data_IF_333452080185
#
_entry.id   IF_333452080185
#
_cell.length_a   1.000
_cell.length_b   1.000
_cell.length_c   1.000
_cell.angle_alpha   90.00
_cell.angle_beta   90.00
_cell.angle_gamma   90.00
#
_symmetry.space_group_name_H-M   'P 1'
#
loop_
_entity.id
_entity.type
_entity.pdbx_description
1 polymer ?
#
# COMPACT_ATOMS: atom_id res chain seq x y z
N UNK A 1 46.39 -9.39 -20.43
CA UNK A 1 45.98 -10.64 -21.50
C UNK A 1 44.28 -10.32 -21.08
N UNK A 2 43.96 -10.80 -22.29
CA UNK A 2 42.76 -10.95 -22.82
C UNK A 2 41.84 -12.31 -22.07
N UNK A 3 40.81 -11.64 -21.32
CA UNK A 3 40.21 -13.25 -20.74
C UNK A 3 39.46 -13.82 -21.58
N UNK A 4 39.89 -15.58 -21.29
CA UNK A 4 39.15 -16.35 -22.68
C UNK A 4 37.72 -16.20 -23.04
N UNK A 5 37.46 -16.66 -24.18
CA UNK A 5 35.94 -16.25 -24.75
C UNK A 5 34.84 -17.04 -23.32
N UNK A 6 35.40 -18.25 -22.99
CA UNK A 6 34.59 -18.82 -22.57
C UNK A 6 34.47 -18.49 -20.74
N UNK A 7 35.29 -17.67 -20.20
CA UNK A 7 35.42 -17.41 -19.19
C UNK A 7 35.12 -16.03 -18.91
N UNK A 8 34.58 -15.18 -20.04
CA UNK A 8 33.80 -13.84 -20.30
C UNK A 8 32.76 -14.61 -20.31
N UNK A 9 32.11 -15.57 -21.15
CA UNK A 9 30.65 -16.06 -21.03
C UNK A 9 30.36 -16.24 -19.42
N UNK A 10 30.80 -17.40 -18.76
CA UNK A 10 30.51 -17.42 -17.31
C UNK A 10 30.08 -16.41 -16.54
N UNK A 11 31.48 -15.28 -16.50
CA UNK A 11 31.28 -14.05 -16.23
C UNK A 11 30.12 -13.17 -16.33
N UNK A 12 29.01 -13.36 -17.64
CA UNK A 12 28.25 -12.58 -18.13
C UNK A 12 26.31 -13.05 -18.06
N UNK A 13 26.62 -14.89 -17.03
CA UNK A 13 25.76 -15.14 -16.87
C UNK A 13 26.07 -15.54 -15.23
N UNK A 14 27.10 -15.05 -14.76
CA UNK A 14 27.10 -14.67 -13.27
C UNK A 14 26.82 -13.24 -12.75
N UNK A 15 26.74 -12.35 -13.88
CA UNK A 15 26.64 -11.07 -13.32
C UNK A 15 25.04 -10.96 -13.44
N UNK A 16 23.96 -11.96 -14.47
CA UNK A 16 22.45 -11.95 -14.72
C UNK A 16 21.85 -12.66 -13.83
N UNK A 17 22.52 -13.71 -12.72
CA UNK A 17 21.95 -13.96 -11.84
C UNK A 17 21.38 -13.63 -10.52
N UNK A 18 21.57 -12.55 -9.93
CA UNK A 18 20.90 -11.45 -9.41
C UNK A 18 19.10 -11.07 -9.50
N UNK A 19 19.51 -10.60 -11.20
CA UNK A 19 17.80 -10.72 -11.55
C UNK A 19 17.53 -11.39 -12.01
N UNK A 20 17.89 -12.58 -12.29
CA UNK A 20 17.51 -14.04 -12.38
C UNK A 20 16.59 -14.55 -10.92
N UNK A 21 17.64 -14.63 -10.24
CA UNK A 21 16.74 -14.78 -8.96
C UNK A 21 15.49 -14.10 -8.38
N UNK A 22 15.87 -12.58 -8.45
CA UNK A 22 14.60 -11.82 -8.11
C UNK A 22 13.26 -11.56 -8.88
N UNK A 23 13.81 -12.08 -10.39
CA UNK A 23 12.65 -12.38 -11.16
C UNK A 23 11.74 -13.50 -10.89
N UNK A 24 12.28 -14.84 -10.69
CA UNK A 24 11.97 -16.17 -10.21
C UNK A 24 11.25 -15.98 -8.86
N UNK A 25 12.18 -15.47 -7.67
CA UNK A 25 11.28 -15.16 -6.28
C UNK A 25 10.20 -14.05 -6.41
N UNK A 26 9.96 -13.06 -7.39
CA UNK A 26 8.73 -11.98 -7.74
C UNK A 26 8.23 -12.92 -8.38
N UNK A 27 8.24 -13.86 -9.02
CA UNK A 27 6.93 -14.45 -10.06
C UNK A 27 6.67 -15.57 -9.12
N UNK A 28 7.11 -16.57 -8.30
CA UNK A 28 6.92 -17.37 -7.99
C UNK A 28 6.08 -16.88 -6.27
N UNK A 29 6.52 -16.03 -5.85
CA UNK A 29 5.85 -15.08 -4.47
C UNK A 29 6.82 -16.28 -3.45
N UNK A 30 8.34 -16.51 -4.04
CA UNK A 30 8.88 -17.62 -2.95
C UNK A 30 9.92 -17.00 -2.03
N UNK A 31 9.54 -15.65 -1.77
CA UNK A 31 10.21 -14.56 -1.29
C UNK A 31 9.82 -15.05 0.61
N UNK A 32 11.09 -15.03 1.53
CA UNK A 32 10.76 -16.02 2.82
C UNK A 32 11.76 -14.81 3.97
N UNK A 33 11.61 -14.46 4.91
CA UNK A 33 12.42 -13.70 6.01
C UNK A 33 12.83 -12.44 5.56
N UNK A 34 13.69 -12.10 6.57
CA UNK A 34 14.67 -10.75 6.31
C UNK A 34 16.11 -11.54 5.59
N UNK A 35 17.05 -10.73 4.29
CA UNK A 35 16.31 -9.76 4.02
C UNK A 35 15.58 -9.50 2.59
N UNK A 36 15.07 -11.03 2.20
CA UNK A 36 14.92 -11.25 0.77
C UNK A 36 12.52 -10.31 1.07
N UNK A 37 12.38 -10.64 1.64
CA UNK A 37 10.61 -9.91 1.77
C UNK A 37 11.09 -8.88 1.65
N UNK A 38 11.57 -7.70 2.31
CA UNK A 38 11.92 -6.21 2.32
C UNK A 38 12.43 -5.94 0.91
N UNK A 39 13.40 -6.51 0.16
CA UNK A 39 13.99 -5.96 -0.70
C UNK A 39 13.55 -6.35 -1.50
N UNK A 40 12.01 -7.20 -2.12
CA UNK A 40 11.19 -7.38 -3.09
C UNK A 40 10.03 -6.14 -3.23
N UNK A 41 10.12 -5.34 -2.24
CA UNK A 41 9.65 -3.86 -2.14
C UNK A 41 10.53 -2.49 -3.49
N UNK A 42 11.67 -3.07 -3.97
CA UNK A 42 12.02 -2.24 -4.90
C UNK A 42 11.92 -3.08 -6.26
N UNK A 43 11.90 -4.11 -6.38
CA UNK A 43 11.16 -4.27 -7.49
C UNK A 43 11.47 -3.80 -8.99
N UNK A 44 10.82 -2.43 -8.96
CA UNK A 44 10.56 -1.50 -9.72
C UNK A 44 11.95 -1.03 -10.04
N UNK A 45 13.02 -1.09 -9.16
CA UNK A 45 14.51 -0.73 -9.08
C UNK A 45 15.43 -1.57 -9.54
N UNK A 46 15.18 -3.04 -9.80
CA UNK A 46 15.33 -4.02 -10.01
C UNK A 46 15.43 -4.37 -11.51
N UNK A 47 13.70 -4.26 -11.92
CA UNK A 47 13.13 -3.98 -13.59
C UNK A 47 14.44 -3.02 -14.16
N UNK A 48 14.47 -1.60 -13.52
CA UNK A 48 14.72 -0.58 -13.95
C UNK A 48 16.61 -1.08 -14.36
N UNK A 49 16.98 -1.26 -13.39
CA UNK A 49 18.63 -1.64 -13.67
C UNK A 49 18.80 -2.92 -14.38
N UNK A 50 18.14 -3.93 -14.34
CA UNK A 50 17.96 -4.73 -15.62
C UNK A 50 18.65 -5.16 -16.89
N UNK A 51 19.31 -3.76 -17.40
CA UNK A 51 19.42 -2.69 -18.54
C UNK A 51 21.26 -3.86 -18.26
N UNK A 52 21.47 -3.74 -17.07
CA UNK A 52 22.94 -3.42 -16.55
C UNK A 52 23.85 -5.45 -16.85
N UNK A 53 23.41 -6.12 -16.41
CA UNK A 53 23.77 -7.61 -16.95
C UNK A 53 22.97 -7.86 -18.09
N UNK A 54 22.34 -7.25 -19.37
CA UNK A 54 21.90 -7.45 -20.31
C UNK A 54 23.26 -6.68 -21.27
N UNK A 55 23.82 -5.51 -20.89
CA UNK A 55 25.05 -4.71 -21.66
C UNK A 55 26.31 -5.63 -21.35
N UNK A 56 26.14 -6.12 -20.18
CA UNK A 56 27.35 -7.28 -19.72
C UNK A 56 27.31 -8.14 -20.95
N UNK A 57 26.10 -8.91 -20.85
CA UNK A 57 26.46 -10.37 -21.86
C UNK A 57 26.58 -9.38 -22.77
N UNK A 58 26.23 -8.43 -23.94
CA UNK A 58 26.28 -8.15 -25.03
C UNK A 58 27.66 -8.15 -25.40
N UNK A 59 28.41 -6.74 -24.02
CA UNK A 59 29.78 -6.82 -24.18
C UNK A 59 31.13 -7.99 -24.39
N UNK A 60 30.07 -9.10 -23.18
CA UNK A 60 30.89 -10.20 -23.13
C UNK A 60 30.49 -11.12 -24.56
N UNK A 61 30.01 -11.17 -25.58
CA UNK A 61 29.33 -11.76 -26.52
C UNK A 61 28.59 -13.17 -26.21
N UNK A 62 28.17 -13.00 -25.02
CA UNK A 62 27.74 -14.24 -24.21
C UNK A 62 26.24 -14.66 -24.74
N UNK A 63 25.92 -15.15 -25.13
CA UNK A 63 24.36 -15.47 -26.16
C UNK A 63 23.45 -15.98 -24.46
N UNK A 64 23.73 -16.66 -24.19
CA UNK A 64 23.42 -17.42 -22.49
C UNK A 64 22.96 -16.40 -21.57
N UNK A 65 24.25 -15.52 -21.56
CA UNK A 65 24.33 -14.31 -20.45
C UNK A 65 23.25 -13.31 -21.03
N UNK A 66 22.76 -13.28 -22.36
CA UNK A 66 21.94 -12.43 -22.75
C UNK A 66 20.41 -12.66 -23.05
N UNK A 67 20.37 -13.99 -22.95
CA UNK A 67 19.02 -14.58 -22.92
C UNK A 67 18.87 -14.72 -21.60
N UNK A 68 19.35 -14.89 -20.38
CA UNK A 68 19.50 -14.75 -18.88
C UNK A 68 18.87 -13.57 -18.41
N UNK A 69 19.50 -12.37 -18.76
CA UNK A 69 19.38 -11.25 -18.34
C UNK A 69 17.77 -10.54 -19.04
N UNK A 70 17.89 -11.18 -20.49
CA UNK A 70 16.43 -10.25 -21.21
C UNK A 70 15.16 -11.07 -20.47
N UNK A 71 15.39 -12.37 -20.73
CA UNK A 71 14.26 -12.92 -19.75
C UNK A 71 13.94 -12.40 -18.66
N UNK A 72 14.60 -12.60 -17.72
CA UNK A 72 14.35 -12.05 -16.25
C UNK A 72 14.05 -10.48 -16.34
N UNK A 73 15.16 -9.68 -16.84
CA UNK A 73 14.40 -8.03 -17.51
C UNK A 73 12.70 -8.15 -17.73
N UNK A 74 12.46 -9.11 -18.40
CA UNK A 74 11.20 -9.25 -19.35
C UNK A 74 10.25 -9.47 -18.18
N UNK A 75 10.84 -10.46 -17.58
CA UNK A 75 9.68 -11.02 -16.07
C UNK A 75 9.49 -9.31 -14.92
N UNK A 76 10.52 -8.95 -14.73
CA UNK A 76 10.37 -7.50 -14.06
C UNK A 76 9.78 -6.87 -14.50
N UNK A 77 9.88 -6.30 -15.64
CA UNK A 77 9.06 -5.44 -16.45
C UNK A 77 7.42 -5.88 -16.51
N UNK A 78 7.23 -6.84 -16.84
CA UNK A 78 5.80 -7.49 -17.14
C UNK A 78 5.52 -7.06 -15.68
N UNK A 79 5.70 -7.59 -14.40
CA UNK A 79 5.52 -7.41 -13.21
C UNK A 79 4.90 -5.95 -12.65
N UNK A 80 6.43 -5.26 -12.73
CA UNK A 80 5.99 -3.94 -12.43
C UNK A 80 5.10 -3.15 -13.77
N UNK A 81 4.78 -3.13 -14.98
CA UNK A 81 4.17 -3.01 -15.54
C UNK A 81 2.30 -3.09 -15.18
N UNK A 82 2.41 -4.62 -14.72
CA UNK A 82 1.23 -5.23 -14.23
C UNK A 82 0.66 -4.68 -12.86
N UNK A 83 1.56 -4.25 -12.02
CA UNK A 83 1.21 -3.69 -10.78
C UNK A 83 0.50 -2.29 -11.25
N UNK A 84 0.73 -1.22 -12.46
CA UNK A 84 -0.71 -0.32 -12.61
C UNK A 84 -1.80 -0.77 -12.19
N UNK A 85 -2.26 -1.64 -12.81
CA UNK A 85 -3.08 -2.18 -13.33
C UNK A 85 -4.64 -1.49 -14.62
N UNK A 86 -5.40 -1.91 -14.83
CA UNK A 86 -6.38 -1.41 -16.42
C UNK A 86 -7.47 -0.36 -15.29
N UNK A 87 -7.50 0.45 -16.40
CA UNK A 87 -9.03 1.39 -16.04
C UNK A 87 -9.99 0.74 -16.60
N UNK A 88 -11.01 0.08 -15.35
CA UNK A 88 -11.89 -0.37 -16.40
C UNK A 88 -13.14 0.69 -16.13
N UNK A 89 -13.89 1.02 -17.29
CA UNK A 89 -14.90 2.22 -16.74
C UNK A 89 -16.10 0.75 -16.13
N UNK A 90 -16.44 1.91 -14.83
CA UNK A 90 -17.44 1.06 -13.93
C UNK A 90 -18.55 1.96 -14.26
N UNK A 91 -19.05 1.57 -14.80
CA UNK A 91 -20.79 2.02 -14.64
C UNK A 91 -21.33 1.68 -13.67
N UNK A 92 -22.12 2.50 -12.87
CA UNK A 92 -22.73 2.42 -11.45
C UNK A 92 -23.81 3.66 -11.90
N UNK A 93 -24.33 3.92 -12.79
CA UNK A 93 -25.37 4.93 -12.99
C UNK A 93 -26.28 4.72 -11.39
N UNK A 94 -26.24 6.02 -10.79
CA UNK A 94 -27.47 5.86 -8.95
C UNK A 94 -26.73 4.85 -8.04
N UNK A 95 -25.60 4.81 -7.68
CA UNK A 95 -25.02 4.16 -6.55
C UNK A 95 -24.57 5.51 -5.76
N UNK A 96 -24.75 5.10 -4.69
CA UNK A 96 -23.98 5.97 -3.28
C UNK A 96 -23.11 6.40 -3.61
N UNK A 97 -22.34 7.28 -3.77
CA UNK A 97 -20.72 7.73 -3.32
C UNK A 97 -20.32 7.94 -1.85
N UNK A 98 -19.27 7.13 -1.59
CA UNK A 98 -18.46 7.44 -0.25
C UNK A 98 -17.00 7.79 -0.34
N UNK A 99 -16.55 8.99 0.05
CA UNK A 99 -14.75 9.28 -0.41
C UNK A 99 -13.87 9.02 0.35
N UNK A 100 -13.39 7.77 0.84
CA UNK A 100 -12.29 7.24 1.85
C UNK A 100 -11.25 8.03 1.69
N UNK A 101 -9.99 8.50 2.54
CA UNK A 101 -8.97 9.11 2.63
C UNK A 101 -7.69 8.53 3.95
N UNK A 102 -6.97 7.94 3.60
CA UNK A 102 -5.59 7.44 4.23
C UNK A 102 -4.57 8.49 4.45
N UNK A 103 -4.48 8.67 5.59
CA UNK A 103 -3.43 9.42 6.04
C UNK A 103 -2.04 9.08 7.24
N UNK A 104 -0.94 8.78 7.14
CA UNK A 104 0.01 8.86 7.98
C UNK A 104 0.67 9.81 8.69
N UNK A 105 0.76 10.22 9.74
CA UNK A 105 0.61 11.69 10.37
C UNK A 105 2.39 11.60 10.53
N UNK A 106 3.36 10.32 10.24
CA UNK A 106 5.11 10.56 10.32
C UNK A 106 5.01 10.60 11.90
N UNK A 107 4.69 9.34 12.73
CA UNK A 107 4.69 9.48 14.65
C UNK A 107 4.33 10.80 15.02
N UNK A 108 3.11 11.31 14.47
CA UNK A 108 2.53 12.67 15.10
C UNK A 108 3.32 13.89 14.78
N UNK A 109 4.27 13.78 13.72
CA UNK A 109 5.34 14.93 13.58
C UNK A 109 4.19 15.95 11.99
N UNK A 110 3.24 15.38 11.44
CA UNK A 110 2.56 16.32 10.39
C UNK A 110 1.91 17.23 10.82
N UNK A 111 1.34 18.69 11.00
CA UNK A 111 0.51 19.37 11.10
C UNK A 111 -0.40 18.92 10.56
N UNK A 112 -1.61 19.64 12.20
CA UNK A 112 -2.93 19.76 11.31
C UNK A 112 -3.78 20.04 10.36
N UNK A 113 -3.52 21.08 10.25
CA UNK A 113 -3.64 22.35 9.12
C UNK A 113 -4.05 21.66 7.58
N UNK A 114 -3.01 20.81 7.30
CA UNK A 114 -2.47 19.92 5.99
C UNK A 114 -3.81 19.00 6.27
N UNK A 115 -3.99 18.17 7.22
CA UNK A 115 -5.00 17.00 6.94
C UNK A 115 -6.47 17.79 7.36
N UNK A 116 -6.88 18.83 7.79
CA UNK A 116 -7.99 18.87 7.73
C UNK A 116 -8.70 20.05 6.33
N UNK A 117 -7.49 20.35 5.74
CA UNK A 117 -7.26 20.98 4.17
C UNK A 117 -7.81 19.62 2.95
N UNK A 118 -7.10 18.61 4.06
CA UNK A 118 -7.46 17.20 2.69
C UNK A 118 -8.70 16.90 3.17
N UNK A 119 -9.08 16.61 3.92
CA UNK A 119 -10.48 16.90 4.05
C UNK A 119 -11.60 17.34 3.35
N UNK A 120 -11.37 18.77 3.76
CA UNK A 120 -12.35 19.77 2.92
C UNK A 120 -12.22 19.76 1.25
N UNK A 121 -11.17 20.28 1.11
CA UNK A 121 -11.09 19.75 -0.64
C UNK A 121 -10.87 18.62 -1.06
N UNK A 122 -11.34 17.24 -0.42
CA UNK A 122 -11.52 16.22 -1.37
C UNK A 122 -12.79 15.77 -0.99
N UNK A 123 -13.78 16.60 -0.20
CA UNK A 123 -14.95 16.48 0.53
C UNK A 123 -15.00 14.62 0.99
N UNK A 124 -14.02 14.22 1.84
CA UNK A 124 -13.56 12.93 2.72
C UNK A 124 -14.90 12.96 3.78
N UNK A 125 -15.29 11.29 3.69
CA UNK A 125 -16.28 11.13 4.22
C UNK A 125 -16.23 9.76 5.42
N UNK A 126 -14.95 9.52 5.25
CA UNK A 126 -14.59 8.69 6.12
C UNK A 126 -12.32 9.08 6.03
N UNK A 127 -11.85 8.77 7.09
CA UNK A 127 -10.65 9.65 7.37
C UNK A 127 -9.77 8.35 7.75
N UNK A 128 -9.21 7.43 7.40
CA UNK A 128 -7.90 6.29 8.23
C UNK A 128 -7.07 6.75 8.53
N UNK A 129 -6.70 6.96 9.70
CA UNK A 129 -5.18 7.91 10.32
C UNK A 129 -4.38 6.76 11.03
N UNK A 130 -2.87 6.77 10.53
CA UNK A 130 -2.27 5.89 11.30
C UNK A 130 -1.35 6.54 11.65
N UNK A 131 -0.12 6.43 12.47
CA UNK A 131 1.01 6.90 13.46
C UNK A 131 0.21 8.13 14.16
N UNK A 132 -0.77 7.94 15.07
CA UNK A 132 -1.04 8.80 15.93
C UNK A 132 -0.12 8.99 16.96
N UNK A 133 -0.25 10.31 17.43
CA UNK A 133 -0.01 10.29 19.08
C UNK A 133 -0.87 10.99 19.61
N UNK A 134 -0.93 11.08 20.99
CA UNK A 134 -1.81 11.70 21.80
C UNK A 134 -2.04 13.29 21.48
N UNK A 135 -0.74 13.88 21.43
CA UNK A 135 -0.81 14.88 20.90
C UNK A 135 -1.14 15.57 19.52
N UNK A 136 -0.87 14.61 18.53
CA UNK A 136 -1.15 14.48 17.08
C UNK A 136 -3.03 14.92 17.13
N UNK A 137 -3.44 13.99 17.96
CA UNK A 137 -4.94 13.63 18.06
C UNK A 137 -5.83 14.84 18.54
N UNK A 138 -4.56 15.88 19.67
CA UNK A 138 -5.60 16.64 20.42
C UNK A 138 -5.66 18.00 19.39
N UNK A 139 -3.95 18.57 18.51
CA UNK A 139 -3.97 19.19 17.42
C UNK A 139 -4.91 18.82 16.39
N UNK A 140 -5.65 17.71 15.70
CA UNK A 140 -6.56 17.60 14.74
C UNK A 140 -7.43 17.89 15.54
N UNK A 141 -7.91 17.39 16.69
CA UNK A 141 -9.69 18.19 16.85
C UNK A 141 -9.24 19.88 17.16
N UNK A 142 -8.17 20.72 17.46
CA UNK A 142 -8.41 21.44 17.88
C UNK A 142 -8.13 22.39 16.87
N UNK A 143 -7.66 22.37 15.56
CA UNK A 143 -8.18 22.39 14.27
C UNK A 143 -9.00 22.54 13.49
N UNK A 144 -10.28 21.60 13.76
CA UNK A 144 -11.41 21.55 14.13
C UNK A 144 -11.57 20.45 13.35
N UNK A 145 -10.87 19.43 13.11
CA UNK A 145 -10.89 18.05 12.45
C UNK A 145 -12.35 17.73 12.94
N UNK A 146 -13.15 17.35 13.63
CA UNK A 146 -14.68 17.33 14.57
C UNK A 146 -15.32 17.91 13.63
N UNK A 147 -15.10 19.31 13.28
CA UNK A 147 -16.21 20.33 12.72
C UNK A 147 -16.00 19.59 11.33
N UNK A 148 -15.78 18.74 10.65
CA UNK A 148 -16.09 18.65 9.22
C UNK A 148 -15.74 16.79 9.40
N UNK A 149 -15.61 16.40 10.67
CA UNK A 149 -15.54 14.52 10.32
C UNK A 149 -16.26 14.34 12.28
N UNK A 150 -17.56 14.43 12.51
CA UNK A 150 -17.78 14.63 14.00
C UNK A 150 -17.87 13.35 14.76
N UNK A 151 -17.56 12.68 13.93
CA UNK A 151 -17.59 10.88 14.37
C UNK A 151 -16.09 10.37 14.54
N UNK A 152 -15.59 9.53 15.34
CA UNK A 152 -14.71 9.43 15.30
C UNK A 152 -14.68 7.61 15.92
N UNK A 153 -13.42 6.94 15.83
CA UNK A 153 -12.66 5.69 16.58
C UNK A 153 -11.57 5.96 16.66
N UNK A 154 -10.84 6.24 18.14
CA UNK A 154 -9.26 6.23 18.23
C UNK A 154 -9.24 4.89 19.20
N UNK A 155 -8.26 4.79 18.76
CA UNK A 155 -7.67 3.22 19.71
C UNK A 155 -6.35 3.83 20.17
N UNK A 156 -6.22 3.97 21.10
CA UNK A 156 -4.52 4.46 21.96
C UNK A 156 -3.68 3.36 21.38
N UNK A 157 -2.38 4.00 21.40
CA UNK A 157 -1.12 2.79 21.66
C UNK A 157 -1.56 2.14 22.97
N UNK A 158 -1.22 0.79 22.90
CA UNK A 158 -1.28 -0.16 23.96
C UNK A 158 -0.12 0.11 25.20
N UNK A 159 -0.33 -0.27 26.02
CA UNK A 159 0.76 -0.12 27.15
C UNK A 159 1.97 -0.79 26.43
N UNK A 160 3.26 0.04 26.71
CA UNK A 160 4.24 -0.55 25.68
C UNK A 160 4.72 -0.66 24.74
N UNK A 161 3.79 0.04 23.60
CA UNK A 161 3.87 0.08 22.58
C UNK A 161 4.67 1.63 22.35
N UNK A 162 4.97 1.93 20.86
CA UNK A 162 5.20 3.58 20.73
C UNK A 162 3.81 4.03 20.87
N UNK A 163 4.16 5.58 21.24
CA UNK A 163 3.28 6.52 21.15
C UNK A 163 2.18 6.60 19.78
N UNK A 164 3.12 6.38 18.86
CA UNK A 164 2.39 6.50 17.25
C UNK A 164 1.46 5.45 16.79
N UNK A 165 1.84 4.18 18.08
CA UNK A 165 1.03 2.96 17.17
C UNK A 165 -0.37 3.22 16.93
N UNK A 166 -1.06 4.31 17.92
CA UNK A 166 -2.66 4.42 17.78
C UNK A 166 -2.70 4.89 16.66
N UNK A 167 -4.18 4.33 16.09
CA UNK A 167 -4.75 4.27 14.78
C UNK A 167 -6.05 5.18 15.45
N UNK A 168 -6.35 5.36 13.97
CA UNK A 168 -8.08 6.38 14.57
C UNK A 168 -8.63 5.89 12.94
N UNK A 169 -9.92 6.56 13.06
CA UNK A 169 -11.03 6.57 11.87
C UNK A 169 -11.86 7.54 12.66
N UNK A 170 -11.82 8.89 11.42
CA UNK A 170 -12.67 9.75 11.38
C UNK A 170 -14.24 9.66 10.48
N UNK A 171 -15.12 10.28 10.68
CA UNK A 171 -16.33 9.92 10.24
C UNK A 171 -17.33 11.58 9.95
N UNK A 172 -17.34 11.17 8.46
CA UNK A 172 -18.85 12.01 8.44
C UNK A 172 -20.22 11.71 9.23
N UNK A 173 -20.29 10.85 8.55
CA UNK A 173 -21.60 9.75 9.40
C UNK A 173 -21.54 9.03 10.71
N UNK A 174 -22.71 9.03 11.60
CA UNK A 174 -22.25 7.96 12.79
C UNK A 174 -21.82 6.84 12.36
N UNK A 175 -20.98 6.34 13.41
CA UNK A 175 -20.52 4.81 13.42
C UNK A 175 -21.57 4.07 13.95
N UNK A 176 -22.00 3.32 13.75
CA UNK A 176 -22.69 2.02 14.06
C UNK A 176 -21.94 1.11 15.27
N UNK A 177 -20.76 1.08 14.79
CA UNK A 177 -19.60 -0.15 15.72
C UNK A 177 -18.18 0.75 15.26
N UNK A 178 -18.15 0.26 16.24
CA UNK A 178 -16.47 0.61 16.67
C UNK A 178 -15.57 -1.10 17.11
N UNK A 179 -14.64 -1.69 16.51
CA UNK A 179 -13.76 -2.69 16.89
C UNK A 179 -12.25 -2.30 16.40
N UNK A 180 -11.79 -3.49 16.51
CA UNK A 180 -10.11 -3.54 15.83
C UNK A 180 -10.01 -4.63 15.25
N UNK A 181 -8.91 -4.45 14.44
CA UNK A 181 -8.11 -5.61 13.72
C UNK A 181 -7.15 -5.57 14.55
N UNK A 182 -6.87 -6.64 14.79
CA UNK A 182 -5.57 -7.47 15.29
C UNK A 182 -4.04 -7.11 14.46
N UNK A 183 -3.15 -6.51 15.35
CA UNK A 183 -2.22 -6.29 14.70
C UNK A 183 -0.69 -5.71 15.50
N UNK A 184 0.75 -5.57 15.05
CA UNK A 184 1.57 -4.70 15.87
C UNK A 184 1.17 -3.48 16.41
N UNK A 185 0.24 -2.70 15.25
CA UNK A 185 -0.34 -1.23 15.51
C UNK A 185 -1.98 -1.36 15.57
N UNK A 186 -2.16 -0.31 16.31
CA UNK A 186 -3.81 -0.34 16.51
C UNK A 186 -4.31 0.09 15.39
N UNK A 187 -5.57 -0.70 15.32
CA UNK A 187 -5.94 -0.74 13.55
C UNK A 187 -7.53 -0.79 13.82
N UNK A 188 -8.00 0.70 14.17
CA UNK A 188 -9.89 0.67 14.28
C UNK A 188 -10.19 0.05 13.04
N UNK A 189 -11.26 -0.55 13.44
CA UNK A 189 -12.41 -0.46 12.06
C UNK A 189 -13.64 -0.31 13.01
N UNK A 190 -14.44 0.30 11.87
CA UNK A 190 -15.99 1.27 11.98
C UNK A 190 -16.56 0.78 11.57
N UNK A 191 -17.88 0.58 11.57
CA UNK A 191 -19.03 0.17 10.59
C UNK A 191 -20.23 1.66 10.32
N UNK A 192 -20.58 1.97 9.37
CA UNK A 192 -21.16 3.39 8.77
C UNK A 192 -22.57 2.56 8.02
N UNK A 193 -22.87 2.97 8.03
CA UNK A 193 -24.81 2.76 7.09
C UNK A 193 -24.10 3.75 5.76
N UNK A 194 -24.38 3.01 4.98
CA UNK A 194 -24.42 4.24 3.74
C UNK A 194 -25.82 3.76 2.70
N UNK A 195 -27.01 4.47 3.10
CA UNK A 195 -28.14 4.91 2.16
C UNK A 195 -28.94 3.54 2.90
N UNK A 196 -29.63 2.96 1.77
CA UNK A 196 -30.54 1.92 2.37
C UNK A 196 -29.24 0.84 1.64
N UNK A 197 -28.55 0.87 1.25
CA UNK A 197 -27.61 -0.38 0.80
C UNK A 197 -26.99 -1.06 2.16
N UNK A 198 -26.24 -2.17 2.64
CA UNK A 198 -25.36 -2.70 2.98
C UNK A 198 -23.60 -1.89 4.06
N UNK A 199 -24.00 -1.75 5.38
CA UNK A 199 -23.00 -0.81 5.96
C UNK A 199 -21.68 -1.39 5.03
N UNK A 200 -21.01 -0.45 5.11
CA UNK A 200 -19.09 -0.12 4.93
C UNK A 200 -18.50 -0.20 5.91
N UNK A 201 -18.17 -1.32 6.36
CA UNK A 201 -16.87 -1.91 7.46
C UNK A 201 -15.73 -0.36 6.88
N UNK A 202 -14.94 0.16 7.25
CA UNK A 202 -13.63 0.55 7.27
C UNK A 202 -12.80 0.39 8.26
N UNK A 203 -11.72 -0.48 7.59
CA UNK A 203 -10.21 -0.81 8.60
C UNK A 203 -9.04 0.13 8.42
N UNK A 204 -9.18 0.65 9.65
CA UNK A 204 -7.76 1.83 9.30
C UNK A 204 -6.56 0.69 8.88
N UNK A 205 -5.59 0.64 8.35
CA UNK A 205 -4.89 -0.71 7.86
C UNK A 205 -3.84 0.11 8.93
N UNK A 206 -2.32 -0.22 9.28
CA UNK A 206 -0.94 0.05 10.24
C UNK A 206 -0.40 -1.47 10.44
N UNK A 207 0.21 -1.80 9.44
CA UNK A 207 0.88 -2.85 9.76
C UNK A 207 2.54 -2.65 9.90
N UNK A 208 2.81 -3.77 10.58
CA UNK A 208 4.58 -3.84 11.22
C UNK A 208 5.36 -3.05 9.83
N UNK A 209 6.44 -2.27 9.81
CA UNK A 209 7.09 -2.42 8.79
C UNK A 209 7.92 -3.32 8.55
N UNK A 210 8.24 -4.17 7.76
CA UNK A 210 8.68 -5.74 7.62
C UNK A 210 11.06 -5.27 7.33
N UNK A 211 11.19 -4.03 8.23
CA UNK A 211 12.29 -3.53 7.02
C UNK A 211 13.85 -3.85 8.47
N UNK A 212 13.17 -3.72 9.64
CA UNK A 212 14.52 -4.31 11.28
C UNK A 212 14.96 -5.74 11.21
N UNK A 213 14.18 -6.51 10.56
CA UNK A 213 14.54 -7.87 11.02
C UNK A 213 13.69 -9.27 10.56
N UNK A 214 14.31 -10.33 11.35
CA UNK A 214 13.67 -11.58 11.07
C UNK A 214 11.86 -11.57 11.89
N UNK A 215 11.77 -10.85 13.17
CA UNK A 215 10.71 -10.66 14.11
C UNK A 215 10.09 -9.27 13.07
N UNK A 216 10.18 -8.49 12.94
CA UNK A 216 9.78 -7.61 12.11
C UNK A 216 8.54 -8.22 10.61
N UNK A 217 9.22 -8.65 9.67
CA UNK A 217 8.79 -9.37 8.75
C UNK A 217 7.57 -10.29 9.33
N UNK A 218 7.88 -11.08 10.34
CA UNK A 218 6.83 -12.39 11.10
C UNK A 218 5.80 -11.60 11.80
N UNK A 219 6.08 -10.37 12.10
CA UNK A 219 4.99 -9.59 12.50
C UNK A 219 3.74 -9.23 11.48
N UNK A 220 5.11 -8.63 10.22
CA UNK A 220 3.97 -7.82 9.16
C UNK A 220 3.33 -9.05 8.19
N UNK A 221 3.93 -10.48 8.05
CA UNK A 221 3.13 -11.05 7.76
C UNK A 221 1.81 -11.78 8.77
N UNK A 222 1.95 -11.48 9.77
CA UNK A 222 0.22 -11.80 10.72
C UNK A 222 -0.54 -10.70 10.32
N UNK A 223 0.32 -9.21 10.28
CA UNK A 223 -0.65 -8.35 10.44
C UNK A 223 -1.80 -8.59 9.06
N UNK A 224 -0.92 -8.82 7.95
CA UNK A 224 -1.61 -9.17 6.69
C UNK A 224 -2.63 -10.36 6.71
N UNK A 225 -2.16 -11.30 7.22
CA UNK A 225 -2.93 -12.60 7.45
C UNK A 225 -4.06 -12.09 8.07
N UNK A 226 -4.15 -11.44 9.59
CA UNK A 226 -5.03 -10.88 10.48
C UNK A 226 -6.44 -10.02 9.70
N UNK A 227 -5.84 -9.26 8.54
CA UNK A 227 -6.73 -8.61 7.87
C UNK A 227 -8.14 -9.26 7.23
N UNK A 228 -8.78 -8.90 7.42
CA UNK A 228 -10.48 -9.74 6.95
C UNK A 228 -10.91 -9.70 5.64
N UNK A 229 -10.79 -10.55 5.30
CA UNK A 229 -11.51 -11.05 3.86
C UNK A 229 -13.02 -10.74 3.30
N UNK A 230 -13.20 -10.30 2.04
CA UNK A 230 -14.43 -9.83 2.03
C UNK A 230 -15.32 -10.82 2.19
N UNK A 231 -16.93 -9.96 2.59
CA UNK A 231 -18.09 -11.40 3.10
C UNK A 231 -19.18 -10.81 3.01
N UNK A 232 -20.36 -11.24 2.65
CA UNK A 232 -21.52 -11.19 2.11
C UNK A 232 -22.77 -10.12 2.53
N UNK A 233 -22.45 -9.83 4.29
CA UNK A 233 -23.33 -9.17 5.01
C UNK A 233 -22.60 -7.59 5.29
N UNK A 234 -21.60 -7.65 4.53
CA UNK A 234 -20.78 -6.19 5.09
C UNK A 234 -19.62 -5.74 3.53
N UNK A 235 -19.80 -4.55 3.21
CA UNK A 235 -19.13 -3.43 2.31
C UNK A 235 -17.90 -3.76 2.96
N UNK A 236 -16.86 -4.13 2.74
CA UNK A 236 -15.37 -4.22 3.08
C UNK A 236 -14.48 -3.25 2.74
N UNK A 237 -13.92 -1.71 3.44
CA UNK A 237 -12.64 -1.13 2.94
C UNK A 237 -11.48 -0.96 3.81
N UNK A 238 -10.49 -1.36 3.18
CA UNK A 238 -9.02 -1.79 4.23
C UNK A 238 -8.84 -0.72 3.22
N UNK A 239 -8.18 0.51 4.49
CA UNK A 239 -7.23 1.72 3.78
C UNK A 239 -6.58 1.89 4.89
N UNK A 240 -4.86 2.30 4.48
CA UNK A 240 -3.98 2.41 4.76
C UNK A 240 -2.42 2.35 4.69
N UNK A 241 -1.71 2.36 5.68
CA UNK A 241 -0.51 2.18 5.43
C UNK A 241 -0.28 0.23 5.34
N UNK A 242 0.36 -0.48 4.47
CA UNK A 242 0.58 -2.06 4.15
C UNK A 242 1.84 -2.26 4.58
N UNK A 243 2.98 -0.98 4.80
CA UNK A 243 4.07 -1.47 4.53
C UNK A 243 4.18 -2.69 3.49
N UNK A 244 3.65 -2.26 2.13
CA UNK A 244 4.14 -3.29 1.72
C UNK A 244 3.67 -2.55 -0.08
N UNK A 245 4.06 -3.18 -1.04
CA UNK A 245 4.26 -3.33 -2.45
C UNK A 245 3.29 -4.05 -2.92
N UNK A 246 3.02 -3.71 -4.27
CA UNK A 246 2.44 -4.92 -5.41
C UNK A 246 3.62 -6.05 -5.44
N UNK A 247 4.83 -5.83 -5.48
CA UNK A 247 5.33 -6.82 -5.17
C UNK A 247 5.61 -8.01 -4.40
N UNK A 248 5.32 -7.73 -2.90
CA UNK A 248 4.99 -8.65 -2.06
C UNK A 248 3.75 -9.33 -2.37
N UNK A 249 4.59 -10.79 -1.85
CA UNK A 249 3.48 -12.07 -2.22
C UNK A 249 2.24 -12.10 -1.02
N UNK A 250 2.56 -11.39 0.16
CA UNK A 250 2.03 -11.69 1.03
C UNK A 250 0.88 -10.34 1.24
N UNK A 251 0.71 -9.23 0.41
CA UNK A 251 -0.18 -8.63 -0.07
C UNK A 251 -0.87 -8.96 -1.81
N UNK A 252 0.04 -9.40 -2.40
CA UNK A 252 -0.83 -10.64 -3.25
C UNK A 252 -1.69 -11.39 -2.74
N UNK A 253 -1.25 -12.13 -1.59
CA UNK A 253 -2.47 -13.04 -1.19
C UNK A 253 -4.00 -12.36 -0.42
N UNK A 254 -3.32 -11.07 -0.06
CA UNK A 254 -5.04 -10.38 0.66
C UNK A 254 -5.49 -10.00 -0.86
N UNK A 255 -5.07 -9.58 -1.82
CA UNK A 255 -5.96 -9.28 -2.81
C UNK A 255 -6.59 -10.22 -3.75
N UNK A 256 -5.69 -11.96 -3.23
CA UNK A 256 -6.47 -13.14 -4.59
C UNK A 256 -7.30 -13.24 -3.16
N UNK A 257 -7.97 -12.66 -2.06
CA UNK A 257 -9.19 -12.94 -1.42
C UNK A 257 -10.53 -12.45 -1.93
N UNK A 258 -10.15 -11.63 -2.78
CA UNK A 258 -11.24 -10.97 -3.56
C UNK A 258 -11.30 -9.29 -3.35
N UNK A 259 -10.36 -8.99 -3.19
CA UNK A 259 -10.53 -6.89 -2.72
C UNK A 259 -9.88 -6.80 -4.43
N UNK A 260 -10.55 -5.37 -4.57
CA UNK A 260 -10.03 -4.88 -5.87
C UNK A 260 -9.08 -3.49 -4.78
N UNK A 261 -7.49 -3.31 -5.33
CA UNK A 261 -6.78 -2.11 -5.23
C UNK A 261 -7.55 -0.79 -6.09
N UNK A 262 -8.21 -0.07 -5.40
CA UNK A 262 -8.89 1.36 -5.81
C UNK A 262 -7.87 2.46 -6.87
N UNK A 263 -6.25 2.08 -6.64
CA UNK A 263 -5.25 2.65 -7.39
C UNK A 263 -4.70 1.76 -8.46
N UNK A 264 -5.19 0.32 -8.80
CA UNK A 264 -5.13 -0.01 -9.54
C UNK A 264 -6.34 -0.19 -10.63
N UNK A 265 -7.52 -0.25 -9.98
CA UNK A 265 -8.58 -0.32 -11.00
C UNK A 265 -9.00 1.07 -11.85
N UNK A 266 -8.17 2.09 -11.45
CA UNK A 266 -7.81 3.21 -12.23
C UNK A 266 -6.55 3.44 -12.98
N UNK A 267 -5.93 2.35 -13.40
CA UNK A 267 -5.25 2.38 -13.63
C UNK A 267 -3.58 2.94 -13.13
N UNK A 268 -3.53 3.49 -11.89
CA UNK A 268 -2.45 3.93 -11.24
C UNK A 268 -1.92 3.30 -9.87
N UNK A 269 -1.72 1.98 -10.07
CA UNK A 269 -1.06 1.08 -8.98
C UNK A 269 -0.07 0.97 -8.61
N UNK A 270 0.92 1.84 -9.54
CA UNK A 270 2.03 1.77 -9.50
C UNK A 270 2.33 3.11 -8.90
N UNK A 271 1.79 4.48 -8.62
CA UNK A 271 2.26 5.74 -8.13
C UNK A 271 2.16 5.60 -6.70
N UNK A 272 3.63 6.27 -6.57
CA UNK A 272 4.39 6.26 -4.95
C UNK A 272 3.31 6.70 -4.06
N UNK A 273 3.76 6.30 -2.54
CA UNK A 273 3.13 7.08 -2.17
C UNK A 273 3.72 7.46 -0.86
N UNK A 274 5.37 6.36 -0.69
CA UNK A 274 6.29 6.72 0.75
C UNK A 274 7.43 7.58 -0.34
N UNK A 275 7.97 8.24 0.61
CA UNK A 275 9.82 8.32 0.09
C UNK A 275 9.94 9.41 1.52
N UNK A 276 11.32 8.82 1.45
CA UNK A 276 12.35 9.47 2.87
C UNK A 276 12.13 10.87 2.22
N UNK A 277 12.07 11.77 3.17
CA UNK A 277 11.89 13.17 3.03
C UNK A 277 13.49 14.26 2.30
N UNK A 278 14.09 13.81 3.02
CA UNK A 278 15.68 14.30 2.28
C UNK A 278 16.13 13.56 0.97
N UNK A 279 15.40 12.73 0.63
CA UNK A 279 16.08 12.18 -0.25
C UNK A 279 14.58 11.46 -1.47
N UNK A 280 15.50 11.82 -2.88
CA UNK A 280 14.11 11.82 -4.13
C UNK A 280 14.23 10.37 -4.01
N UNK A 281 14.46 9.20 -3.90
CA UNK A 281 14.32 7.58 -3.83
C UNK A 281 14.73 7.18 -2.65
N UNK A 282 14.59 6.18 -1.98
CA UNK A 282 13.49 5.26 -2.65
C UNK A 282 11.71 5.51 -2.77
N UNK A 283 11.08 5.55 -3.62
CA UNK A 283 9.90 5.91 -3.56
C UNK A 283 9.02 4.21 -3.72
N UNK A 284 8.31 3.96 -2.74
CA UNK A 284 7.20 3.13 -2.23
C UNK A 284 5.99 3.14 -2.62
N UNK A 285 4.74 2.23 -3.10
CA UNK A 285 3.45 2.08 -3.19
C UNK A 285 3.11 1.49 -2.00
N UNK A 286 3.24 2.09 -0.54
CA UNK A 286 2.68 1.54 0.38
C UNK A 286 1.28 1.42 1.47
N UNK A 287 1.09 2.40 0.59
CA UNK A 287 -0.81 2.72 1.15
C UNK A 287 -1.48 2.37 0.09
N UNK A 288 -2.31 1.91 0.73
CA UNK A 288 -3.73 1.31 0.11
C UNK A 288 -5.29 2.05 0.22
N UNK A 289 -5.91 1.50 -0.59
CA UNK A 289 -7.59 1.61 -0.71
C UNK A 289 -7.52 0.35 -1.20
N UNK A 290 -7.75 -0.95 -0.55
CA UNK A 290 -8.60 -2.15 -0.87
C UNK A 290 -9.83 -2.18 -0.40
N UNK A 291 -11.08 -2.64 -1.73
CA UNK A 291 -12.22 -2.57 -1.56
C UNK A 291 -12.95 -4.02 -2.10
N UNK A 292 -14.23 -4.45 -1.05
CA UNK A 292 -15.35 -5.06 -1.46
C UNK A 292 -15.00 -5.41 -3.28
N UNK A 293 -15.03 -6.53 -3.79
CA UNK A 293 -15.36 -6.35 -5.56
C UNK A 293 -16.60 -5.90 -5.77
N UNK A 294 -17.86 -5.58 -5.03
CA UNK A 294 -18.93 -5.13 -4.73
C UNK A 294 -18.69 -3.31 -5.34
N UNK A 295 -18.07 -3.28 -4.71
CA UNK A 295 -17.40 -1.42 -4.50
C UNK A 295 -16.79 -1.04 -5.90
N UNK A 296 -17.59 -0.27 -7.03
CA UNK A 296 -16.84 0.42 -8.00
C UNK A 296 -15.95 1.54 -7.34
N UNK A 297 -14.92 1.75 -8.28
CA UNK A 297 -13.96 2.92 -7.95
C UNK A 297 -14.26 4.10 -8.79
N UNK A 298 -14.29 5.20 -8.61
CA UNK A 298 -14.24 6.29 -9.49
C UNK A 298 -13.27 6.68 -9.51
N UNK A 299 -12.93 7.04 -8.28
CA UNK A 299 -11.24 8.13 -8.72
C UNK A 299 -10.21 7.29 -7.57
N UNK A 300 -9.16 7.77 -8.11
CA UNK A 300 -8.27 7.47 -6.77
C UNK A 300 -7.46 8.87 -7.21
N UNK A 301 -6.93 9.26 -6.23
CA UNK A 301 -5.96 10.48 -5.76
C UNK A 301 -4.97 10.41 -4.97
N UNK A 302 -3.77 11.22 -5.37
CA UNK A 302 -2.65 10.54 -4.71
C UNK A 302 -1.99 12.00 -4.15
N UNK A 303 -2.38 12.42 -2.88
CA UNK A 303 -2.11 14.12 -2.28
C UNK A 303 -1.10 14.73 -1.23
N UNK A 304 0.35 15.16 -2.03
CA UNK A 304 0.73 15.39 -1.12
C UNK A 304 0.28 15.94 0.28
N UNK A 305 0.65 15.63 1.88
CA UNK A 305 0.16 16.53 2.77
C UNK A 305 1.49 16.74 3.58
N UNK A 306 1.73 18.42 3.49
CA UNK A 306 3.04 18.77 3.87
C UNK A 306 2.96 18.60 5.18
N UNK A 307 4.23 18.07 5.43
CA UNK A 307 4.87 17.39 6.43
C UNK A 307 4.54 15.74 6.78
N UNK A 308 4.16 15.18 5.57
CA UNK A 308 4.41 13.56 5.53
C UNK A 308 5.50 13.31 4.66
N UNK A 309 5.90 12.16 5.25
CA UNK A 309 6.82 11.26 4.17
C UNK A 309 5.90 10.42 3.29
N UNK A 310 4.67 10.64 3.30
CA UNK A 310 3.56 9.77 2.95
C UNK A 310 2.75 10.68 1.90
N UNK A 311 2.25 10.20 0.87
CA UNK A 311 0.94 11.09 0.05
C UNK A 311 -0.32 10.35 0.82
N UNK A 312 -1.32 11.47 0.73
CA UNK A 312 -2.82 10.25 1.21
C UNK A 312 -3.31 9.87 0.04
N UNK A 313 -3.84 8.44 0.28
CA UNK A 313 -4.31 8.09 -0.77
C UNK A 313 -5.75 8.06 -0.65
N UNK A 314 -6.68 9.42 -1.74
CA UNK A 314 -8.01 9.15 -1.51
C UNK A 314 -8.82 8.71 -3.05
N UNK A 315 -9.63 7.66 -2.45
CA UNK A 315 -10.39 7.20 -3.01
C UNK A 315 -11.99 7.36 -3.03
N UNK A 316 -12.60 7.75 -4.19
CA UNK A 316 -13.97 7.80 -4.52
C UNK A 316 -14.85 6.50 -4.70
N UNK A 317 -15.54 6.04 -4.23
CA UNK A 317 -16.36 5.16 -4.18
C UNK A 317 -17.43 5.08 -4.38
N UNK A 318 -18.34 4.53 -5.49
CA UNK A 318 -19.50 4.14 -5.68
C UNK A 318 -19.91 2.98 -5.14
N UNK A 319 -21.11 2.91 -4.23
CA UNK A 319 -21.62 1.53 -3.34
C UNK A 319 -22.74 0.91 -4.38
N UNK A 320 -22.86 -0.05 -4.64
CA UNK A 320 -24.23 -1.00 -4.73
C UNK A 320 -25.36 0.06 -4.35
N UNK A 321 -26.33 -0.44 -5.28
CA UNK A 321 -27.67 -0.01 -5.07
C UNK A 321 -27.83 -0.71 -4.09
N UNK A 322 -29.35 -0.38 -3.01
CA UNK A 322 -29.66 -1.49 -2.06
C UNK A 322 -30.72 -1.90 -2.67
#
# INVERSE_FOLDING_TARGET
MSPQPAARSRWAVAAAAPWAVWAALRATGGERGFPLVPALAFTPYAAATSVLPLAVAATARSRAGAVLAAAAGAVLAGAVLGNRGTSAPVPVAGGERLRVATVSLRKGLVPAEPVVELVRRYDVDLLAVQELTPEAERALRDAGLDRVLPHSSVIPARPGAVPSASGAVWSRRALDTRAAVPGEFEQPCVRVTAGSGPAVELVSVHSAPPATGPASVRAWLADLAALPAPAPGVLRVLAGDFNATPDHAAWRAVLRRGYVDAARAVGRGSVWTWRPLRLPLPRMALDHVLVDPRIAVAACRFVPVRGSDHRSVVAELVLPPG
#
